data_IF_972040753301
#
_entry.id   IF_972040753301
#
_cell.length_a   1.000
_cell.length_b   1.000
_cell.length_c   1.000
_cell.angle_alpha   90.00
_cell.angle_beta   90.00
_cell.angle_gamma   90.00
#
_symmetry.space_group_name_H-M   'P 1'
#
loop_
_entity.id
_entity.type
_entity.pdbx_description
1 polymer ?
#
# COMPACT_ATOMS: atom_id res chain seq x y z
N UNK A 1 37.17 -22.10 23.34
CA UNK A 1 36.71 -22.33 22.11
C UNK A 1 35.87 -20.63 21.85
N UNK A 2 36.83 -19.51 21.48
CA UNK A 2 35.81 -18.14 21.09
C UNK A 2 34.83 -18.30 20.29
N UNK A 3 33.68 -18.40 20.70
CA UNK A 3 31.90 -18.47 19.69
C UNK A 3 32.52 -16.74 19.09
N UNK A 4 32.44 -17.42 17.85
CA UNK A 4 32.36 -15.26 17.18
C UNK A 4 30.70 -15.46 16.68
N UNK A 5 30.72 -14.51 17.78
CA UNK A 5 29.42 -13.74 17.73
C UNK A 5 29.52 -12.26 16.60
N UNK A 6 28.64 -12.05 15.79
CA UNK A 6 28.58 -10.63 14.84
C UNK A 6 29.62 -10.00 15.89
N UNK A 7 30.48 -8.59 15.56
CA UNK A 7 31.08 -7.80 16.15
C UNK A 7 30.04 -6.71 16.56
N UNK A 8 29.66 -6.64 17.38
CA UNK A 8 28.76 -5.76 18.34
C UNK A 8 28.73 -4.26 17.52
N UNK A 9 30.48 -4.04 17.42
CA UNK A 9 30.80 -2.83 16.19
C UNK A 9 30.41 -2.78 15.12
N UNK A 10 30.17 -3.87 14.49
CA UNK A 10 29.32 -3.65 12.99
C UNK A 10 28.13 -3.09 12.98
N UNK A 11 27.41 -4.45 14.02
CA UNK A 11 26.01 -3.87 13.76
C UNK A 11 25.60 -2.65 14.35
N UNK A 12 26.16 -1.74 15.72
CA UNK A 12 26.17 -0.71 15.28
C UNK A 12 26.77 0.72 14.19
N UNK A 13 27.56 0.32 12.97
CA UNK A 13 27.89 1.07 12.60
C UNK A 13 26.70 0.54 11.20
N UNK A 14 26.60 -0.46 10.80
CA UNK A 14 25.41 -0.29 10.14
C UNK A 14 23.92 0.25 10.54
N UNK A 15 23.83 0.18 11.89
CA UNK A 15 22.53 1.24 12.70
C UNK A 15 23.10 2.77 12.49
N UNK A 16 23.69 3.08 12.57
CA UNK A 16 24.79 4.31 12.51
C UNK A 16 24.29 5.07 10.82
N UNK A 17 24.38 3.97 10.11
CA UNK A 17 24.49 4.12 8.13
C UNK A 17 22.65 4.09 8.00
N UNK A 18 21.99 3.39 8.97
CA UNK A 18 20.87 2.98 8.60
C UNK A 18 19.87 4.70 9.17
N UNK A 19 20.17 4.73 9.94
CA UNK A 19 19.65 6.46 10.66
C UNK A 19 19.94 7.10 10.12
N UNK A 20 21.16 7.53 9.60
CA UNK A 20 21.62 8.50 8.93
C UNK A 20 20.69 8.31 7.28
N UNK A 21 20.48 7.42 6.09
CA UNK A 21 20.13 7.62 5.53
C UNK A 21 18.15 7.46 5.71
N UNK A 22 17.98 7.19 6.76
CA UNK A 22 16.71 7.97 7.33
C UNK A 22 16.06 9.23 7.14
N UNK A 23 17.10 9.79 7.84
CA UNK A 23 16.85 11.74 7.84
C UNK A 23 16.82 12.40 6.23
N UNK A 24 17.05 11.52 5.37
CA UNK A 24 17.30 11.56 3.78
C UNK A 24 15.98 11.61 3.61
N UNK A 25 15.17 11.23 3.78
CA UNK A 25 13.77 11.03 3.38
C UNK A 25 12.79 12.34 4.06
N UNK A 26 11.58 12.84 3.01
CA UNK A 26 11.13 14.89 2.83
C UNK A 26 10.19 14.26 4.34
N UNK A 27 9.17 13.34 4.40
CA UNK A 27 8.05 13.20 4.93
C UNK A 27 8.57 12.86 6.69
N UNK A 28 8.04 13.40 7.68
CA UNK A 28 8.25 13.34 9.20
C UNK A 28 8.01 11.57 9.57
N UNK A 29 6.45 11.54 8.68
CA UNK A 29 5.63 9.56 9.38
C UNK A 29 6.75 8.59 9.24
N UNK A 30 7.40 9.23 7.40
CA UNK A 30 8.13 8.13 6.78
C UNK A 30 9.43 7.80 7.68
N UNK A 31 9.75 9.06 8.16
CA UNK A 31 11.33 8.79 9.46
C UNK A 31 11.07 8.26 10.28
N UNK A 32 10.08 8.52 11.15
CA UNK A 32 9.77 7.57 12.43
C UNK A 32 9.83 6.23 12.07
N UNK A 33 8.45 6.04 10.99
CA UNK A 33 8.14 4.79 10.87
C UNK A 33 9.50 3.74 10.47
N UNK A 34 10.43 4.26 9.84
CA UNK A 34 11.53 3.69 9.17
C UNK A 34 12.87 3.48 10.60
N UNK A 35 12.49 4.76 11.40
CA UNK A 35 13.72 4.51 13.10
C UNK A 35 13.22 3.55 13.91
N UNK A 36 11.31 3.25 14.15
CA UNK A 36 10.97 2.49 14.73
C UNK A 36 11.42 0.87 14.32
N UNK A 37 11.20 0.68 13.11
CA UNK A 37 11.87 -0.15 12.46
C UNK A 37 13.14 -0.82 12.44
N UNK A 38 14.27 0.64 11.94
CA UNK A 38 15.57 0.35 12.20
C UNK A 38 15.97 -0.46 13.76
N UNK A 39 15.21 0.00 14.57
CA UNK A 39 15.19 -0.50 16.08
C UNK A 39 14.88 -1.57 16.15
N UNK A 40 13.78 -2.33 15.40
CA UNK A 40 13.33 -3.60 15.72
C UNK A 40 14.13 -4.20 14.94
N UNK A 41 14.89 -4.01 13.72
CA UNK A 41 15.79 -5.08 13.02
C UNK A 41 16.94 -4.70 13.71
N UNK A 42 17.40 -3.90 14.52
CA UNK A 42 19.08 -4.41 15.07
C UNK A 42 18.44 -4.93 16.65
N UNK A 43 17.72 -4.43 17.34
CA UNK A 43 17.08 -5.28 18.40
C UNK A 43 17.33 -6.65 18.09
N UNK A 44 16.36 -7.64 16.94
CA UNK A 44 16.17 -8.76 16.90
C UNK A 44 17.66 -9.27 16.47
N UNK A 45 18.50 -8.36 16.11
CA UNK A 45 20.14 -9.23 15.45
C UNK A 45 20.66 -9.12 17.47
N UNK A 46 20.28 -8.22 18.01
CA UNK A 46 21.21 -8.43 19.25
C UNK A 46 20.57 -9.21 20.56
N UNK A 47 19.47 -9.19 20.13
CA UNK A 47 18.94 -10.00 21.22
C UNK A 47 18.01 -11.36 21.39
N UNK A 48 17.63 -11.50 19.91
CA UNK A 48 16.90 -12.67 20.05
C UNK A 48 17.70 -13.60 18.74
N UNK A 49 19.35 -13.88 18.63
CA UNK A 49 19.82 -14.19 17.51
C UNK A 49 20.51 -15.62 18.32
N UNK A 50 19.80 -16.60 18.76
CA UNK A 50 21.34 -17.36 19.70
C UNK A 50 21.46 -18.79 18.49
N UNK A 51 21.37 -18.36 17.40
CA UNK A 51 21.89 -19.53 16.58
C UNK A 51 22.49 -18.56 15.64
N UNK A 52 24.25 -18.68 15.45
CA UNK A 52 24.89 -17.64 14.36
C UNK A 52 24.65 -17.96 12.78
N UNK A 53 23.89 -18.95 12.32
CA UNK A 53 23.36 -18.93 11.16
C UNK A 53 22.19 -17.45 10.83
N UNK A 54 21.59 -17.29 11.78
CA UNK A 54 20.38 -16.91 11.71
C UNK A 54 20.74 -15.30 12.33
N UNK A 55 21.77 -14.91 12.72
CA UNK A 55 22.20 -13.75 13.17
C UNK A 55 23.32 -13.33 11.73
N UNK A 56 24.09 -14.05 11.12
CA UNK A 56 24.32 -13.76 9.55
C UNK A 56 23.27 -13.47 8.81
N UNK A 57 21.98 -14.03 8.96
CA UNK A 57 21.22 -14.72 8.06
C UNK A 57 20.51 -12.72 8.18
N UNK A 58 19.89 -12.13 9.76
CA UNK A 58 19.36 -10.93 9.89
C UNK A 58 20.39 -9.48 9.50
N UNK A 59 21.51 -9.97 9.93
CA UNK A 59 22.59 -9.32 8.90
C UNK A 59 22.49 -9.00 7.75
N UNK A 60 22.58 -9.67 7.13
CA UNK A 60 22.73 -9.64 5.33
C UNK A 60 21.03 -8.98 5.10
N UNK A 61 20.17 -9.35 5.52
CA UNK A 61 19.09 -8.50 5.60
C UNK A 61 18.84 -7.12 5.79
N UNK A 62 19.91 -6.49 6.88
CA UNK A 62 19.20 -5.27 7.27
C UNK A 62 20.52 -4.46 6.59
N UNK A 63 21.54 -4.73 6.26
CA UNK A 63 22.67 -4.91 4.96
C UNK A 63 21.97 -4.50 3.59
N UNK A 64 20.82 -5.26 3.13
CA UNK A 64 20.30 -4.98 2.16
C UNK A 64 19.14 -3.92 2.15
N UNK A 65 18.67 -3.91 3.06
CA UNK A 65 17.70 -2.98 3.51
C UNK A 65 18.64 -1.92 3.42
N UNK A 66 19.71 -1.54 4.27
CA UNK A 66 20.51 0.01 4.24
C UNK A 66 20.84 0.34 3.04
N UNK A 67 21.17 -0.57 1.73
CA UNK A 67 21.26 -0.42 0.58
C UNK A 67 20.16 0.12 -0.75
N UNK A 68 19.29 -0.72 -0.16
CA UNK A 68 18.02 0.08 -0.48
C UNK A 68 17.41 1.24 0.23
N UNK A 69 17.86 1.91 1.10
CA UNK A 69 17.59 3.27 1.14
C UNK A 69 18.54 3.98 0.61
N UNK A 70 19.75 3.52 0.47
CA UNK A 70 20.63 4.26 -0.49
C UNK A 70 20.22 4.50 -1.97
N UNK A 71 19.69 3.46 -2.02
CA UNK A 71 19.04 3.51 -3.50
C UNK A 71 17.81 4.24 -3.81
N UNK A 72 16.86 4.86 -2.29
CA UNK A 72 15.27 5.41 -2.72
C UNK A 72 16.24 6.97 -2.67
N UNK A 73 17.67 7.25 -1.71
CA UNK A 73 18.07 8.51 -1.73
C UNK A 73 19.03 8.64 -2.49
N UNK A 74 19.07 8.09 -3.53
CA UNK A 74 19.93 8.26 -4.60
C UNK A 74 19.53 9.50 -5.85
N UNK A 75 18.19 9.25 -5.81
CA UNK A 75 17.51 10.14 -6.64
C UNK A 75 17.11 9.43 -8.00
N UNK A 76 17.30 10.32 -8.86
CA UNK A 76 16.82 9.75 -10.51
C UNK A 76 17.34 7.83 -10.68
N UNK A 77 16.35 7.70 -11.39
CA UNK A 77 16.50 6.00 -11.85
C UNK A 77 15.40 5.46 -11.61
N UNK A 78 15.17 3.85 -12.00
CA UNK A 78 13.93 3.44 -11.92
C UNK A 78 14.38 2.11 -10.63
N UNK A 79 15.53 1.55 -10.52
CA UNK A 79 15.89 0.98 -9.10
C UNK A 79 15.51 2.25 -8.09
N UNK A 80 15.62 3.69 -7.94
CA UNK A 80 15.58 4.48 -6.96
C UNK A 80 14.10 4.50 -6.98
N UNK A 81 13.19 4.66 -7.97
CA UNK A 81 11.76 4.89 -7.28
C UNK A 81 11.29 3.67 -6.98
N UNK A 82 12.18 1.53 -7.62
CA UNK A 82 11.42 0.95 -6.91
C UNK A 82 11.78 0.86 -5.76
N UNK A 83 12.93 1.11 -5.20
CA UNK A 83 13.40 1.00 -4.09
C UNK A 83 12.08 2.63 -3.07
N UNK A 84 12.27 3.75 -3.67
CA UNK A 84 11.37 4.50 -2.11
C UNK A 84 9.66 3.90 -2.44
N UNK A 85 9.28 3.43 -3.53
CA UNK A 85 8.29 2.90 -3.25
C UNK A 85 7.96 1.87 -2.76
N UNK A 86 8.93 1.33 -2.51
CA UNK A 86 8.65 -0.17 -1.41
C UNK A 86 8.57 0.36 -0.20
N UNK A 87 9.36 1.52 0.71
CA UNK A 87 9.23 2.10 1.59
C UNK A 87 8.02 2.61 1.97
N UNK A 88 7.57 3.40 0.68
CA UNK A 88 6.22 3.68 1.38
C UNK A 88 5.28 2.65 1.59
N UNK A 89 5.34 1.19 0.41
CA UNK A 89 4.30 0.51 0.49
C UNK A 89 4.59 -0.11 1.93
N UNK A 90 5.76 -0.19 2.50
CA UNK A 90 6.31 -0.82 4.25
C UNK A 90 5.21 0.46 5.04
N UNK A 91 5.31 1.56 5.32
CA UNK A 91 4.95 2.62 6.36
C UNK A 91 4.06 3.04 6.30
N UNK A 92 3.11 2.60 4.95
CA UNK A 92 1.55 2.71 4.49
C UNK A 92 1.36 1.21 4.16
N UNK A 93 1.72 0.41 5.15
CA UNK A 93 0.67 -0.95 5.30
C UNK A 93 0.78 -1.67 3.81
N UNK A 94 1.08 -1.32 2.69
CA UNK A 94 0.78 -2.20 1.34
C UNK A 94 1.79 -3.42 1.38
N UNK A 95 2.70 -3.30 2.53
CA UNK A 95 3.06 -4.60 2.80
C UNK A 95 3.60 -5.20 3.82
N UNK A 96 4.03 -6.82 4.35
CA UNK A 96 4.59 -6.81 5.68
C UNK A 96 3.32 -6.93 6.71
N UNK A 97 3.64 -6.89 7.71
CA UNK A 97 2.93 -7.25 8.98
C UNK A 97 1.40 -5.54 9.29
N UNK A 98 1.95 -4.45 9.43
CA UNK A 98 1.25 -3.61 8.95
C UNK A 98 -0.14 -3.67 7.98
N UNK A 99 0.49 -4.16 6.83
CA UNK A 99 -0.67 -4.80 5.85
C UNK A 99 -1.91 -5.65 6.58
N UNK A 100 -1.32 -6.54 7.31
CA UNK A 100 -2.30 -7.88 7.84
C UNK A 100 -3.20 -6.89 8.82
N UNK A 101 -2.36 -6.45 9.63
CA UNK A 101 -3.36 -5.56 10.95
C UNK A 101 -3.92 -4.34 10.21
N UNK A 102 -3.99 -3.46 9.55
CA UNK A 102 -5.12 -3.02 8.64
C UNK A 102 -5.95 -4.07 7.72
N UNK A 103 -5.99 -5.12 7.03
CA UNK A 103 -6.99 -5.87 6.75
C UNK A 103 -7.56 -6.87 7.36
N UNK A 104 -6.92 -7.09 8.41
CA UNK A 104 -7.81 -8.05 9.74
C UNK A 104 -9.22 -7.72 10.21
N UNK A 105 -9.28 -6.46 10.28
CA UNK A 105 -11.10 -6.32 10.53
C UNK A 105 -11.78 -6.18 9.35
N UNK A 106 -10.70 -5.67 7.92
CA UNK A 106 -11.83 -5.89 6.92
C UNK A 106 -12.23 -7.37 6.08
N UNK A 107 -11.26 -8.41 7.36
CA UNK A 107 -11.57 -9.63 6.66
C UNK A 107 -12.54 -9.99 7.73
N UNK A 108 -12.14 -10.22 8.98
CA UNK A 108 -13.16 -10.50 10.12
C UNK A 108 -14.21 -9.75 10.57
N UNK A 109 -14.89 -8.48 9.63
CA UNK A 109 -16.00 -7.88 9.89
C UNK A 109 -17.17 -9.04 10.76
N UNK A 110 -17.29 -8.88 12.00
CA UNK A 110 -18.39 -8.96 12.94
C UNK A 110 -19.86 -8.64 12.62
N UNK A 111 -20.06 -7.77 11.78
CA UNK A 111 -21.57 -7.70 11.45
C UNK A 111 -21.32 -7.91 10.11
N UNK A 112 -20.80 -8.82 9.38
CA UNK A 112 -21.01 -9.41 8.66
C UNK A 112 -21.89 -11.04 8.77
N UNK A 113 -23.07 -11.56 7.96
CA UNK A 113 -23.62 -12.41 8.29
C UNK A 113 -22.69 -13.97 8.50
N UNK A 114 -22.94 -14.44 9.63
CA UNK A 114 -22.06 -15.81 9.17
C UNK A 114 -22.56 -16.72 8.85
N UNK A 115 -21.74 -17.18 7.37
CA UNK A 115 -22.42 -18.18 6.44
C UNK A 115 -22.28 -19.81 7.12
N UNK A 116 -23.39 -19.84 6.47
CA UNK A 116 -23.77 -21.71 7.39
C UNK A 116 -22.70 -22.46 6.93
N UNK A 117 -22.75 -23.64 7.69
CA UNK A 117 -21.46 -24.60 7.57
C UNK A 117 -21.69 -25.71 6.59
N UNK A 118 -20.38 -25.67 5.71
CA UNK A 118 -20.85 -26.81 4.34
C UNK A 118 -20.99 -28.32 4.96
N UNK A 119 -19.82 -28.55 5.49
CA UNK A 119 -20.37 -29.96 6.12
C UNK A 119 -20.20 -29.52 7.84
N UNK A 120 -21.77 -30.34 7.77
CA UNK A 120 -22.61 -30.02 9.31
C UNK A 120 -21.79 -30.44 10.79
N UNK A 121 -21.06 -31.51 10.84
CA UNK A 121 -19.85 -31.89 11.52
C UNK A 121 -18.79 -31.22 11.96
N UNK A 122 -18.42 -29.90 10.84
CA UNK A 122 -17.09 -29.89 11.09
C UNK A 122 -17.41 -27.93 11.06
N UNK A 123 -16.95 -27.19 11.92
CA UNK A 123 -17.39 -25.98 12.55
C UNK A 123 -16.49 -25.37 11.54
N UNK A 124 -15.28 -26.07 11.23
CA UNK A 124 -13.80 -25.09 10.01
C UNK A 124 -14.79 -25.00 8.68
N UNK A 125 -15.63 -25.96 8.67
CA UNK A 125 -16.11 -25.84 7.17
C UNK A 125 -16.66 -24.15 6.70
N UNK A 126 -17.07 -23.56 7.80
CA UNK A 126 -17.67 -22.35 6.97
C UNK A 126 -16.66 -21.56 5.96
N UNK A 127 -17.33 -21.33 4.90
CA UNK A 127 -16.55 -20.20 4.06
C UNK A 127 -16.49 -19.10 4.67
N UNK A 128 -15.57 -18.38 4.20
CA UNK A 128 -15.31 -16.99 4.17
C UNK A 128 -16.59 -15.84 4.21
N UNK A 129 -16.95 -15.10 5.43
CA UNK A 129 -17.69 -14.18 5.33
C UNK A 129 -17.17 -13.03 4.39
N UNK A 130 -18.03 -12.22 3.19
CA UNK A 130 -17.61 -11.14 2.79
C UNK A 130 -18.46 -10.12 3.31
N UNK A 131 -17.53 -9.11 4.23
CA UNK A 131 -18.11 -7.88 4.80
C UNK A 131 -18.62 -6.76 3.83
N UNK A 132 -19.24 -5.74 3.62
CA UNK A 132 -19.59 -4.84 2.94
C UNK A 132 -19.02 -4.30 2.49
N UNK A 133 -17.46 -3.46 3.16
CA UNK A 133 -16.21 -3.21 3.19
C UNK A 133 -15.59 -3.82 2.01
N UNK A 134 -15.16 -5.17 2.43
CA UNK A 134 -14.55 -6.10 1.62
C UNK A 134 -14.96 -6.64 0.23
N UNK A 135 -16.33 -6.49 0.22
CA UNK A 135 -16.78 -6.56 -1.65
C UNK A 135 -16.60 -5.52 -2.13
N UNK A 136 -16.83 -3.75 -1.32
CA UNK A 136 -17.00 -2.70 -2.32
C UNK A 136 -14.77 -2.69 -2.89
N UNK A 137 -13.80 -2.98 -1.93
CA UNK A 137 -12.84 -3.11 -2.56
C UNK A 137 -12.26 -4.22 -3.16
N UNK A 138 -13.20 -5.20 -3.31
CA UNK A 138 -12.98 -6.58 -4.40
C UNK A 138 -13.59 -5.75 -5.71
N UNK A 139 -14.63 -5.12 -5.60
CA UNK A 139 -15.24 -4.54 -7.19
C UNK A 139 -14.81 -3.53 -7.47
N UNK A 140 -13.76 -2.62 -6.99
CA UNK A 140 -13.12 -1.51 -7.22
C UNK A 140 -11.52 -1.88 -7.83
N UNK A 141 -11.52 -1.33 -8.91
CA UNK A 141 -10.08 -1.38 -9.42
C UNK A 141 -8.56 -0.76 -8.97
N UNK A 142 -8.69 0.52 -8.34
CA UNK A 142 -8.02 0.85 -7.39
C UNK A 142 -7.73 0.32 -6.25
N UNK A 143 -8.41 -0.40 -5.65
CA UNK A 143 -8.23 -1.19 -4.36
C UNK A 143 -7.08 -2.57 -4.59
N UNK A 144 -6.86 -2.83 -5.52
CA UNK A 144 -5.81 -4.13 -5.89
C UNK A 144 -5.18 -4.10 -7.25
N UNK A 145 -3.81 -4.70 -6.64
CA UNK A 145 -2.83 -4.94 -7.20
C UNK A 145 -2.61 -4.72 -8.39
N UNK A 146 -4.13 -5.34 -9.63
CA UNK A 146 -3.91 -6.09 -10.70
C UNK A 146 -5.13 -4.97 -11.89
N UNK A 147 -5.70 -3.93 -10.81
CA UNK A 147 -6.44 -3.07 -11.31
C UNK A 147 -7.47 -3.77 -12.25
N UNK A 148 -8.02 -4.83 -11.86
CA UNK A 148 -9.23 -5.72 -13.10
C UNK A 148 -10.16 -6.00 -11.49
N UNK A 149 -11.30 -5.19 -11.64
CA UNK A 149 -12.10 -5.35 -11.08
C UNK A 149 -12.90 -6.99 -10.81
N UNK A 150 -13.65 -7.52 -9.60
CA UNK A 150 -14.14 -8.49 -9.80
C UNK A 150 -15.90 -8.39 -10.04
N UNK A 151 -16.47 -9.22 -10.70
CA UNK A 151 -17.79 -8.93 -11.26
C UNK A 151 -18.55 -9.22 -9.72
N UNK A 152 -19.59 -8.23 -9.59
CA UNK A 152 -20.70 -8.34 -8.31
C UNK A 152 -20.63 -9.94 -8.70
N UNK A 153 -20.60 -10.82 -7.37
CA UNK A 153 -20.74 -12.19 -7.11
C UNK A 153 -20.10 -13.26 -7.86
N UNK A 154 -19.25 -12.29 -8.02
CA UNK A 154 -17.89 -13.73 -8.31
C UNK A 154 -17.21 -14.94 -7.40
N UNK A 155 -17.26 -13.79 -6.14
CA UNK A 155 -16.78 -14.68 -5.00
C UNK A 155 -18.19 -15.25 -4.40
N UNK A 156 -19.08 -15.63 -5.01
CA UNK A 156 -20.39 -16.94 -4.32
C UNK A 156 -19.76 -18.15 -5.06
N UNK A 157 -20.04 -18.63 -4.14
CA UNK A 157 -19.94 -20.41 -4.67
C UNK A 157 -19.67 -20.90 -6.10
N UNK A 158 -20.85 -20.42 -6.49
CA UNK A 158 -21.72 -20.90 -7.91
C UNK A 158 -20.68 -20.11 -8.91
N UNK A 159 -20.03 -19.53 -8.76
CA UNK A 159 -18.91 -18.82 -9.84
C UNK A 159 -17.32 -19.12 -9.52
N UNK A 160 -17.15 -19.83 -8.64
CA UNK A 160 -16.41 -20.22 -8.13
C UNK A 160 -16.24 -22.25 -8.41
N UNK A 161 -16.48 -22.61 -8.16
CA UNK A 161 -16.98 -23.77 -8.60
C UNK A 161 -16.66 -24.48 -9.92
N UNK A 162 -16.32 -25.96 -9.95
CA UNK A 162 -16.20 -26.53 -11.35
C UNK A 162 -17.78 -26.58 -11.36
N UNK A 163 -18.16 -27.17 -13.07
CA UNK A 163 -19.51 -27.28 -13.38
C UNK A 163 -19.67 -28.55 -12.48
N UNK A 164 -18.58 -29.56 -12.43
CA UNK A 164 -18.91 -30.56 -11.13
C UNK A 164 -19.77 -30.85 -10.04
N UNK A 165 -19.64 -29.34 -9.50
CA UNK A 165 -19.96 -28.97 -8.23
C UNK A 165 -21.27 -28.89 -8.44
N UNK A 166 -22.10 -28.66 -9.54
CA UNK A 166 -23.73 -28.39 -9.42
C UNK A 166 -24.32 -29.40 -9.64
N UNK A 167 -25.20 -29.92 -8.91
CA UNK A 167 -25.84 -30.88 -8.75
C UNK A 167 -26.56 -31.13 -10.35
N UNK A 168 -26.31 -32.15 -10.89
CA UNK A 168 -27.47 -32.55 -12.17
C UNK A 168 -26.61 -32.42 -13.13
N UNK A 169 -25.31 -31.57 -13.08
CA UNK A 169 -24.53 -31.19 -14.39
C UNK A 169 -23.89 -32.74 -15.08
N UNK A 170 -23.91 -32.84 -16.14
CA UNK A 170 -23.22 -33.79 -16.99
C UNK A 170 -21.84 -34.55 -16.05
N UNK A 171 -21.15 -33.63 -15.77
CA UNK A 171 -19.65 -34.16 -15.19
C UNK A 171 -19.82 -34.65 -13.79
N UNK A 172 -21.09 -33.81 -13.07
CA UNK A 172 -21.16 -34.71 -11.71
C UNK A 172 -21.91 -35.70 -12.06
N UNK A 173 -22.49 -36.07 -13.07
CA UNK A 173 -22.70 -37.97 -13.42
C UNK A 173 -21.65 -38.34 -13.64
N UNK A 174 -20.85 -38.11 -14.71
CA UNK A 174 -19.85 -38.78 -15.39
C UNK A 174 -18.99 -38.91 -14.17
N UNK A 175 -18.36 -38.10 -13.45
CA UNK A 175 -17.52 -38.12 -12.53
C UNK A 175 -17.78 -38.89 -10.78
N UNK A 176 -18.83 -38.44 -10.60
CA UNK A 176 -19.59 -38.57 -9.47
C UNK A 176 -19.73 -36.98 -8.46
N UNK A 177 -20.07 -36.89 -7.35
CA UNK A 177 -20.56 -35.38 -7.10
C UNK A 177 -19.07 -35.39 -6.62
N UNK A 178 -19.06 -33.13 -5.97
CA UNK A 178 -18.21 -32.93 -6.08
C UNK A 178 -17.81 -33.04 -4.34
N UNK A 179 -16.95 -33.02 -3.74
CA UNK A 179 -16.42 -33.43 -2.52
C UNK A 179 -16.75 -31.99 -1.73
N UNK A 180 -17.09 -31.58 -0.71
CA UNK A 180 -17.62 -30.70 0.18
C UNK A 180 -16.34 -30.23 0.72
N UNK A 181 -15.44 -31.21 1.06
CA UNK A 181 -13.78 -30.73 1.49
C UNK A 181 -13.10 -30.15 0.29
N UNK A 182 -13.26 -29.97 -0.67
CA UNK A 182 -12.84 -29.66 -1.81
C UNK A 182 -13.17 -28.15 -2.21
N UNK A 183 -14.78 -27.94 -2.01
CA UNK A 183 -15.58 -27.09 -2.22
C UNK A 183 -14.93 -25.72 -1.15
N UNK A 184 -14.73 -26.39 0.12
CA UNK A 184 -14.09 -25.21 1.39
C UNK A 184 -12.84 -25.26 0.97
N UNK A 185 -12.04 -25.57 0.34
CA UNK A 185 -10.72 -25.49 0.37
C UNK A 185 -10.52 -24.60 -1.12
N UNK A 186 -11.74 -24.65 -1.76
CA UNK A 186 -11.46 -23.70 -2.56
C UNK A 186 -11.76 -22.52 -2.87
N UNK A 187 -12.68 -22.33 -1.74
CA UNK A 187 -13.63 -20.84 -1.52
C UNK A 187 -12.59 -20.37 -0.42
N UNK A 188 -11.80 -21.07 0.44
CA UNK A 188 -10.24 -20.38 1.49
C UNK A 188 -9.10 -19.85 0.62
N UNK A 189 -9.44 -20.96 -0.47
CA UNK A 189 -7.97 -20.32 -1.55
C UNK A 189 -8.42 -19.16 -1.75
N UNK A 190 -9.20 -18.94 -2.69
CA UNK A 190 -10.07 -17.83 -3.68
C UNK A 190 -9.59 -16.69 -2.30
N UNK A 191 -10.30 -16.71 -1.44
CA UNK A 191 -10.68 -15.69 -0.41
C UNK A 191 -9.00 -15.22 -0.08
N UNK A 192 -8.04 -16.06 0.63
CA UNK A 192 -6.46 -15.41 1.09
C UNK A 192 -5.84 -15.87 -0.58
N UNK A 193 -5.96 -15.91 -1.85
CA UNK A 193 -5.91 -15.21 -2.93
C UNK A 193 -6.33 -13.56 -3.21
N UNK A 194 -7.61 -13.38 -2.69
CA UNK A 194 -7.98 -12.25 -2.80
C UNK A 194 -7.54 -10.90 -2.08
N UNK A 195 -7.22 -11.21 -0.71
CA UNK A 195 -6.65 -11.04 0.24
C UNK A 195 -5.05 -9.88 0.09
N UNK A 196 -4.91 -10.80 -0.13
CA UNK A 196 -3.02 -10.71 -0.88
C UNK A 196 -3.38 -9.80 -2.27
N UNK A 197 -4.39 -9.66 -2.52
CA UNK A 197 -4.11 -8.89 -4.03
C UNK A 197 -4.93 -7.06 -3.58
N UNK A 198 -5.57 -7.28 -2.16
CA UNK A 198 -5.97 -5.89 -1.77
C UNK A 198 -5.36 -5.15 -0.99
N UNK A 199 -5.75 -4.00 -1.53
CA UNK A 199 -4.78 -2.97 -0.73
C UNK A 199 -5.97 -2.04 0.72
N UNK A 200 -5.23 -2.17 1.54
CA UNK A 200 -6.47 -1.84 3.12
C UNK A 200 -6.59 -0.34 2.68
N UNK A 201 -7.92 -0.15 3.27
CA UNK A 201 -8.27 1.21 3.63
C UNK A 201 -7.41 2.08 4.45
N UNK A 202 -7.77 3.04 4.43
CA UNK A 202 -6.65 4.10 5.25
C UNK A 202 -7.75 4.79 5.57
N UNK A 203 -8.85 5.44 5.51
CA UNK A 203 -9.95 6.11 6.00
C UNK A 203 -11.48 5.59 5.56
N UNK A 204 -12.13 5.53 6.77
CA UNK A 204 -13.64 5.15 6.32
C UNK A 204 -14.38 6.27 6.49
N UNK A 205 -14.69 7.52 5.88
CA UNK A 205 -14.78 8.90 5.63
C UNK A 205 -16.87 8.20 5.73
N UNK A 206 -17.35 8.53 6.73
CA UNK A 206 -18.57 8.99 7.45
C UNK A 206 -18.70 10.23 6.31
N UNK A 207 -19.98 10.60 5.67
CA UNK A 207 -19.98 11.61 5.28
C UNK A 207 -20.69 12.55 6.38
N UNK A 208 -20.74 12.74 7.42
CA UNK A 208 -21.39 13.07 8.10
C UNK A 208 -21.13 13.70 9.09
N UNK A 209 -19.71 14.42 8.88
CA UNK A 209 -19.00 15.38 9.49
C UNK A 209 -19.55 16.65 10.61
N UNK A 210 -20.65 17.02 9.92
CA UNK A 210 -21.15 17.82 10.61
C UNK A 210 -22.17 18.01 12.12
N UNK A 211 -23.17 16.69 11.86
CA UNK A 211 -23.71 16.44 12.49
C UNK A 211 -23.51 15.36 13.64
N UNK A 212 -22.20 15.79 14.65
CA UNK A 212 -22.17 14.64 16.03
C UNK A 212 -23.40 14.91 17.03
N UNK A 213 -23.63 13.78 17.28
CA UNK A 213 -24.23 12.97 18.39
C UNK A 213 -24.93 12.06 18.64
N UNK A 214 -25.74 11.44 18.02
CA UNK A 214 -27.13 10.48 17.89
C UNK A 214 -26.49 8.99 17.50
N UNK A 215 -25.38 8.77 16.99
CA UNK A 215 -25.50 7.23 15.61
C UNK A 215 -24.21 6.66 16.04
N UNK A 216 -23.84 6.19 17.19
CA UNK A 216 -22.34 5.69 17.66
C UNK A 216 -22.46 3.84 17.36
N UNK A 217 -22.89 3.50 16.73
CA UNK A 217 -23.64 1.98 17.03
C UNK A 217 -22.30 1.56 15.95
N UNK A 218 -22.14 1.38 15.03
CA UNK A 218 -21.82 1.28 13.61
C UNK A 218 -20.32 1.97 13.26
N UNK A 219 -20.13 3.41 13.11
CA UNK A 219 -18.96 3.63 13.22
C UNK A 219 -17.97 3.23 14.00
N UNK A 220 -18.46 3.52 15.33
CA UNK A 220 -17.13 3.11 16.83
C UNK A 220 -16.54 1.69 16.21
N UNK A 221 -17.03 1.21 15.68
CA UNK A 221 -16.19 -0.62 15.24
C UNK A 221 -15.08 -0.18 14.60
N UNK A 222 -15.31 0.31 13.74
CA UNK A 222 -14.30 0.67 12.15
C UNK A 222 -13.65 2.11 13.09
N UNK A 223 -13.91 2.80 14.30
CA UNK A 223 -12.89 3.82 14.39
C UNK A 223 -11.97 3.37 15.33
N UNK A 224 -11.10 1.95 15.35
CA UNK A 224 -10.34 1.20 15.61
C UNK A 224 -9.64 1.53 14.86
N UNK A 225 -9.25 1.61 13.35
CA UNK A 225 -8.60 1.86 12.38
C UNK A 225 -8.21 3.86 12.43
N UNK A 226 -7.27 4.13 13.08
CA UNK A 226 -6.72 5.43 13.47
C UNK A 226 -6.73 6.41 12.46
N UNK A 227 -7.17 7.59 12.01
CA UNK A 227 -7.36 8.14 10.80
C UNK A 227 -5.95 9.24 11.65
N UNK A 228 -4.89 8.98 11.76
CA UNK A 228 -3.80 9.72 12.03
C UNK A 228 -3.67 10.86 11.01
N UNK A 229 -4.86 11.33 10.48
CA UNK A 229 -4.37 12.67 9.53
C UNK A 229 -3.47 12.44 8.35
N UNK A 230 -2.84 11.41 7.83
CA UNK A 230 -1.61 10.74 7.25
C UNK A 230 -2.10 10.82 5.77
N UNK A 231 -3.66 10.56 5.27
CA UNK A 231 -4.17 11.06 4.16
C UNK A 231 -3.74 12.18 4.08
N UNK A 232 -4.29 13.11 5.15
CA UNK A 232 -4.66 14.99 4.57
C UNK A 232 -3.33 15.14 4.65
N UNK A 233 -2.15 14.81 5.47
CA UNK A 233 -0.84 15.29 5.03
C UNK A 233 -0.36 15.03 3.66
N UNK A 234 -0.72 13.77 3.57
CA UNK A 234 -0.26 13.30 1.76
C UNK A 234 -0.92 14.11 0.98
N UNK A 235 -2.09 14.68 0.86
CA UNK A 235 -2.95 15.21 0.26
C UNK A 235 -2.29 16.81 0.29
N UNK A 236 -1.77 17.01 1.41
CA UNK A 236 -1.37 18.79 1.46
C UNK A 236 0.23 18.32 0.79
N UNK A 237 0.96 16.97 1.07
CA UNK A 237 2.33 17.06 0.56
C UNK A 237 2.01 17.11 -0.99
N UNK A 238 1.04 16.21 -1.98
CA UNK A 238 1.25 16.49 -2.96
C UNK A 238 0.53 17.62 -3.57
N UNK A 239 -0.23 18.62 -3.05
CA UNK A 239 -1.42 19.38 -3.50
C UNK A 239 -1.82 18.87 -4.43
N UNK A 240 -2.50 20.20 -4.71
CA UNK A 240 -3.65 20.11 -6.27
C UNK A 240 -2.89 19.66 -7.30
N UNK A 241 -3.30 19.35 -8.31
CA UNK A 241 -2.94 18.96 -10.04
C UNK A 241 -2.76 20.83 -10.22
N UNK A 242 -1.44 20.99 -10.96
CA UNK A 242 -1.65 22.25 -11.47
C UNK A 242 -2.52 22.00 -12.59
N UNK A 243 -3.44 23.79 -12.62
CA UNK A 243 -4.23 23.12 -13.60
C UNK A 243 -3.75 23.33 -15.17
N UNK A 244 -4.22 22.47 -16.17
CA UNK A 244 -3.75 22.35 -17.26
C UNK A 244 -3.36 23.55 -18.06
N UNK A 245 -2.55 24.03 -18.41
CA UNK A 245 -1.73 25.18 -18.94
C UNK A 245 -3.55 25.56 -20.10
N UNK A 246 -3.47 26.67 -20.08
CA UNK A 246 -4.91 27.40 -21.12
C UNK A 246 -4.40 27.43 -22.05
N UNK A 247 -4.96 27.06 -22.94
CA UNK A 247 -4.57 27.63 -24.78
C UNK A 247 -4.98 28.67 -24.81
N UNK A 248 -3.37 29.12 -25.94
CA UNK A 248 -3.65 30.55 -26.30
C UNK A 248 -4.75 30.70 -26.44
N UNK A 249 -5.66 30.57 -26.94
CA UNK A 249 -7.31 30.77 -27.09
C UNK A 249 -7.97 31.10 -26.01
N UNK A 250 -8.08 30.25 -24.44
CA UNK A 250 -8.33 30.73 -23.46
C UNK A 250 -7.62 31.58 -23.08
N UNK A 251 -6.46 32.01 -22.82
CA UNK A 251 -5.42 32.94 -22.35
C UNK A 251 -6.20 34.34 -22.68
N UNK A 252 -6.54 34.42 -24.49
CA UNK A 252 -6.77 35.67 -24.81
C UNK A 252 -8.53 36.12 -24.14
N UNK A 253 -9.05 34.91 -23.56
CA UNK A 253 -10.15 35.23 -23.21
C UNK A 253 -10.87 35.22 -21.85
N UNK A 254 -9.87 35.20 -21.22
CA UNK A 254 -9.54 34.78 -19.62
C UNK A 254 -9.39 35.72 -18.26
N UNK A 255 -9.01 37.15 -19.30
CA UNK A 255 -8.29 38.06 -18.68
C UNK A 255 -7.21 37.73 -17.58
N UNK A 256 -6.18 38.47 -17.39
CA UNK A 256 -5.28 38.22 -16.44
C UNK A 256 -5.50 38.52 -15.08
N UNK A 257 -6.40 37.56 -14.45
CA UNK A 257 -6.03 37.09 -13.24
C UNK A 257 -6.31 35.92 -12.97
N UNK A 258 -5.02 35.61 -12.80
CA UNK A 258 -4.56 34.13 -11.88
C UNK A 258 -4.07 34.37 -10.68
N UNK A 259 -4.61 34.69 -9.36
CA UNK A 259 -4.63 34.67 -8.76
C UNK A 259 -4.09 33.07 -8.22
N UNK A 260 -2.93 33.61 -7.62
CA UNK A 260 -1.83 32.29 -7.11
C UNK A 260 -1.83 32.58 -5.74
N UNK A 261 -2.74 31.79 -5.30
CA UNK A 261 -2.46 31.07 -3.28
C UNK A 261 -1.31 30.65 -3.88
N UNK A 262 -0.53 30.73 -2.76
CA UNK A 262 0.70 30.01 -2.76
C UNK A 262 0.34 28.59 -1.91
N UNK A 263 -0.32 27.69 -2.88
CA UNK A 263 -0.03 25.96 -2.83
C UNK A 263 1.43 25.62 -1.68
N UNK A 264 0.58 25.04 -0.27
CA UNK A 264 1.29 24.43 0.53
C UNK A 264 1.73 23.53 0.06
N UNK A 265 2.47 23.24 -1.62
CA UNK A 265 3.15 22.10 -2.19
C UNK A 265 4.22 21.49 -2.06
N UNK A 266 4.88 20.34 -1.36
CA UNK A 266 6.27 19.82 -1.62
C UNK A 266 7.00 20.53 -2.55
N UNK A 267 8.42 21.46 -2.56
CA UNK A 267 8.89 22.08 -3.70
C UNK A 267 9.45 20.45 -4.57
N UNK A 268 9.49 19.75 -4.25
CA UNK A 268 9.92 18.60 -5.12
C UNK A 268 9.39 17.77 -5.95
N UNK A 269 9.22 18.14 -7.00
CA UNK A 269 8.34 16.92 -8.13
C UNK A 269 8.42 15.55 -7.75
N UNK A 270 9.54 15.54 -7.82
CA UNK A 270 9.85 13.53 -7.77
C UNK A 270 8.84 12.96 -6.50
N UNK A 271 9.43 13.86 -5.35
CA UNK A 271 8.89 13.25 -4.55
C UNK A 271 6.90 13.74 -4.63
N UNK A 272 6.64 14.48 -5.04
CA UNK A 272 5.03 14.79 -5.00
C UNK A 272 4.40 13.74 -5.95
N UNK A 273 5.36 13.28 -7.23
CA UNK A 273 4.66 12.06 -8.02
C UNK A 273 4.57 10.57 -7.25
N UNK A 274 5.81 10.64 -6.78
CA UNK A 274 5.51 8.99 -5.34
C UNK A 274 4.40 9.41 -4.65
N UNK A 275 4.57 10.24 -3.69
CA UNK A 275 2.70 10.04 -3.02
C UNK A 275 1.80 10.24 -3.48
N UNK A 276 1.88 10.80 -4.71
CA UNK A 276 0.51 10.80 -5.82
C UNK A 276 0.08 9.22 -6.54
N UNK A 277 1.32 8.58 -6.87
CA UNK A 277 1.45 7.17 -6.91
C UNK A 277 0.47 6.17 -5.48
N UNK A 278 1.09 6.61 -4.65
CA UNK A 278 0.44 6.03 -3.26
C UNK A 278 -0.62 6.29 -3.17
N UNK A 279 -0.88 7.77 -3.12
CA UNK A 279 -2.72 8.15 -3.51
C UNK A 279 -3.40 7.06 -4.19
N UNK A 280 -3.32 7.06 -5.92
CA UNK A 280 -3.76 6.02 -6.83
C UNK A 280 -3.56 4.62 -5.79
N UNK A 281 -3.40 4.12 -4.97
CA UNK A 281 -3.27 3.03 -4.24
C UNK A 281 -3.95 2.84 -3.17
N UNK A 282 -3.94 4.11 -2.17
CA UNK A 282 -4.94 3.99 -1.15
C UNK A 282 -6.43 4.17 -1.66
N UNK A 283 -7.18 3.53 -1.22
CA UNK A 283 -8.86 2.91 -1.39
C UNK A 283 -9.37 3.94 -0.26
N UNK A 284 -10.11 4.78 -0.24
CA UNK A 284 -11.13 5.46 0.57
C UNK A 284 -12.25 4.77 0.09
N UNK A 285 -13.11 4.20 1.71
CA UNK A 285 -14.16 3.56 1.59
C UNK A 285 -15.38 4.73 2.63
N UNK A 286 -16.27 4.81 1.44
CA UNK A 286 -16.75 6.04 2.11
C UNK A 286 -18.46 5.17 2.45
N UNK A 287 -18.87 5.07 3.31
CA UNK A 287 -19.90 4.88 3.87
C UNK A 287 -21.35 6.18 3.66
N UNK A 288 -22.42 5.29 3.09
CA UNK A 288 -23.31 6.08 2.37
C UNK A 288 -24.00 6.97 4.05
N UNK A 289 -24.27 7.82 4.22
CA UNK A 289 -25.44 8.04 5.22
C UNK A 289 -26.63 7.54 5.29
N UNK A 290 -27.14 7.44 6.38
CA UNK A 290 -28.22 6.97 6.79
C UNK A 290 -29.05 8.00 6.56
N UNK A 291 -29.02 8.93 6.29
CA UNK A 291 -30.18 10.19 6.11
C UNK A 291 -30.66 10.14 4.72
N UNK A 292 -29.72 9.56 3.38
CA UNK A 292 -30.39 9.66 1.76
C UNK A 292 -30.62 8.11 1.75
N UNK A 293 -31.27 7.91 2.83
CA UNK A 293 -32.63 6.84 1.98
C UNK A 293 -34.20 7.36 1.73
N UNK A 294 -33.92 8.16 0.44
CA UNK A 294 -34.94 7.53 -0.24
C UNK A 294 -35.21 6.42 -1.07
N UNK A 295 -35.36 5.28 -0.84
CA UNK A 295 -35.53 4.02 -1.04
C UNK A 295 -34.16 3.04 -1.60
N UNK A 296 -33.05 3.87 -2.57
CA UNK A 296 -31.96 3.15 -2.78
C UNK A 296 -30.70 2.38 -1.69
N UNK A 297 -31.03 0.95 -1.42
CA UNK A 297 -30.01 0.10 -0.92
C UNK A 297 -28.70 0.91 -1.13
N UNK A 298 -27.99 1.56 0.09
CA UNK A 298 -26.88 2.72 -0.22
C UNK A 298 -25.60 1.68 -0.51
N UNK A 299 -25.46 1.23 -1.57
CA UNK A 299 -23.83 0.70 -1.81
C UNK A 299 -22.44 1.18 -1.03
N UNK A 300 -21.89 0.87 -0.14
CA UNK A 300 -20.66 1.18 0.32
C UNK A 300 -19.93 1.42 -0.80
N UNK A 301 -19.09 2.23 -0.84
CA UNK A 301 -17.80 2.51 -2.25
C UNK A 301 -16.71 2.47 -1.92
N UNK A 302 -15.75 2.08 -2.64
CA UNK A 302 -14.64 2.62 -3.20
C UNK A 302 -14.33 3.23 -3.76
N UNK A 303 -13.56 4.80 -3.12
CA UNK A 303 -12.96 5.96 -4.27
C UNK A 303 -11.74 5.97 -4.18
N UNK A 304 -11.10 7.22 -4.80
CA UNK A 304 -9.87 7.35 -4.98
C UNK A 304 -9.88 9.10 -4.29
N UNK A 305 -8.88 9.23 -3.16
CA UNK A 305 -8.10 10.92 -3.41
C UNK A 305 -8.33 11.82 -4.87
N UNK A 306 -9.19 13.10 -4.96
CA UNK A 306 -9.15 13.79 -6.12
C UNK A 306 -7.57 13.86 -6.52
N UNK A 307 -6.72 14.41 -5.52
CA UNK A 307 -5.48 14.69 -5.42
C UNK A 307 -4.29 13.54 -6.35
N UNK A 308 -5.25 12.31 -6.34
CA UNK A 308 -4.59 11.00 -7.08
C UNK A 308 -4.59 11.44 -8.40
N UNK A 309 -5.70 11.83 -9.37
CA UNK A 309 -5.89 12.18 -10.32
C UNK A 309 -5.55 13.05 -11.52
N UNK A 310 -3.71 13.88 -10.83
CA UNK A 310 -3.34 14.41 -11.69
C UNK A 310 -2.37 14.08 -13.12
N UNK A 311 -3.58 15.00 -14.12
CA UNK A 311 -2.81 14.63 -15.25
C UNK A 311 -1.15 14.65 -15.20
N UNK A 312 -0.60 13.58 -15.69
CA UNK A 312 0.69 13.12 -15.88
C UNK A 312 1.42 14.16 -16.80
N UNK A 313 2.03 15.05 -16.97
CA UNK A 313 2.41 15.82 -17.81
C UNK A 313 3.26 14.79 -18.65
N UNK A 314 2.69 14.41 -20.10
CA UNK A 314 3.38 13.94 -21.36
C UNK A 314 4.88 14.07 -21.24
N UNK A 315 5.41 12.67 -21.22
CA UNK A 315 6.88 12.93 -21.07
C UNK A 315 7.81 13.13 -22.47
N UNK A 316 6.92 14.52 -22.75
CA UNK A 316 7.90 15.38 -23.80
C UNK A 316 8.79 16.23 -22.86
N UNK A 317 10.43 16.16 -22.52
CA UNK A 317 11.34 16.67 -22.09
C UNK A 317 11.03 17.76 -20.82
N UNK A 318 11.34 17.01 -19.86
CA UNK A 318 11.66 17.14 -18.50
C UNK A 318 12.89 17.99 -18.07
N UNK A 319 13.42 19.40 -18.23
CA UNK A 319 14.19 20.13 -17.27
C UNK A 319 14.35 19.33 -15.68
N UNK A 320 15.38 19.49 -15.63
CA UNK A 320 15.20 18.89 -13.85
C UNK A 320 15.45 19.31 -13.11
N UNK A 321 14.35 19.93 -12.25
CA UNK A 321 13.75 21.57 -11.58
C UNK A 321 15.27 21.18 -10.48
N UNK A 322 16.02 22.90 -10.01
CA UNK A 322 17.18 22.73 -9.15
C UNK A 322 16.62 22.68 -7.74
N UNK A 323 15.52 22.65 -7.19
CA UNK A 323 14.64 22.06 -5.78
C UNK A 323 14.83 20.38 -6.61
N UNK A 324 15.09 19.93 -7.48
CA UNK A 324 14.73 18.23 -7.17
C UNK A 324 16.51 17.83 -7.82
N UNK A 325 17.60 18.86 -8.18
CA UNK A 325 19.08 18.33 -7.89
C UNK A 325 19.18 18.65 -6.74
N UNK A 326 19.01 19.95 -5.72
CA UNK A 326 19.01 20.01 -4.26
C UNK A 326 19.11 18.66 -2.98
N UNK A 327 18.21 17.74 -3.43
CA UNK A 327 18.51 16.20 -3.08
C UNK A 327 18.94 15.39 -3.24
N UNK A 328 20.35 15.83 -4.42
CA UNK A 328 21.31 14.87 -5.17
C UNK A 328 22.46 15.12 -4.35
N UNK A 329 22.88 15.02 -3.05
CA UNK A 329 24.34 14.03 -2.97
C UNK A 329 24.79 13.89 -4.34
N UNK A 330 25.98 14.74 -4.58
CA UNK A 330 26.83 14.70 -6.33
C UNK A 330 27.18 13.51 -5.47
N UNK A 331 26.88 12.14 -6.52
CA UNK A 331 28.12 11.14 -6.32
C UNK A 331 29.26 11.06 -6.61
N UNK A 332 30.01 10.79 -5.79
CA UNK A 332 31.40 10.75 -5.62
C UNK A 332 31.51 10.44 -7.34
N UNK A 333 32.39 11.62 -8.04
CA UNK A 333 32.77 11.14 -9.35
C UNK A 333 33.41 10.06 -9.25
N UNK A 334 32.93 8.98 -9.76
CA UNK A 334 33.99 7.30 -10.20
C UNK A 334 34.98 8.06 -10.93
N UNK A 335 36.18 8.14 -9.76
CA UNK A 335 37.68 8.13 -10.26
C UNK A 335 37.62 7.44 -11.34
N UNK A 336 38.37 7.58 -12.72
CA UNK A 336 38.33 7.03 -13.65
C UNK A 336 39.42 5.94 -13.50
N UNK A 337 39.44 4.61 -13.62
CA UNK A 337 39.45 3.38 -13.38
C UNK A 337 40.69 3.33 -14.45
N UNK A 338 42.06 3.51 -14.02
CA UNK A 338 43.07 3.85 -14.89
C UNK A 338 43.36 2.12 -15.10
N UNK A 339 42.80 1.60 -16.29
CA UNK A 339 42.77 0.37 -16.65
C UNK A 339 44.41 0.35 -17.30
N UNK A 340 44.99 -0.08 -16.79
CA UNK A 340 46.38 0.06 -16.94
C UNK A 340 46.48 -1.37 -17.60
N UNK A 341 46.69 -1.76 -19.06
CA UNK A 341 46.70 -2.79 -19.73
C UNK A 341 48.34 -2.80 -20.35
N UNK A 342 48.94 -3.55 -18.95
CA UNK A 342 50.58 -3.72 -19.49
C UNK A 342 50.02 -5.29 -20.48
N UNK A 343 50.80 -4.31 -21.88
CA UNK A 343 51.72 -4.91 -22.41
C UNK A 343 52.78 -5.74 -22.46
N UNK A 344 53.00 -7.53 -22.02
CA UNK A 344 53.68 -7.84 -22.07
C UNK A 344 54.73 -8.32 -23.48
N UNK A 345 56.11 -7.97 -23.79
CA UNK A 345 56.91 -8.08 -24.61
C UNK A 345 57.31 -9.44 -24.55
#
# INVERSE_FOLDING_TARGET
MASGRVEVAKVFSLYRTYTRQIRKFPQLYLRQFLQLKARDDVETILYHSSKRRLEKKRLKRVEKEVNRLKLANSGHGRPSVDAFEHFLDLAYGRKGKLKHELMEPVVHDPTAPIPPKIIPAVEKSRPPAYGRVLEALMMDAHARMGRKPYKPGSWKAAALLPPSAIHGSEEAQLFGPFSKRREVNIQWRFQKKTEKLLYPPFRLVSTDDDDQLANASESDKWSAVPDFGLIKDIERLVGPAPPVPLTRKEMAQMGTQVSQEPLSRHPSLWVRRRYRSLLVRVPLVDFPSPSSLTGAKTKVKASISPYSLGVLPSPARREVDDASLAWLDPLPAKSPTKNGRKKEE
#
